data_IF_847044097915
#
_entry.id   IF_847044097915
#
_cell.length_a   1.000
_cell.length_b   1.000
_cell.length_c   1.000
_cell.angle_alpha   90.00
_cell.angle_beta   90.00
_cell.angle_gamma   90.00
#
_symmetry.space_group_name_H-M   'P 1'
#
loop_
_entity.id
_entity.type
_entity.pdbx_description
1 polymer ?
#
# COMPACT_ATOMS: atom_id res chain seq x y z
N UNK A 1 -42.28 -6.68 16.54
CA UNK A 1 -40.93 -5.91 16.98
C UNK A 1 -39.96 -6.37 16.31
N UNK A 2 -39.59 -5.54 15.28
CA UNK A 2 -38.87 -5.70 14.54
C UNK A 2 -37.15 -5.53 14.45
N UNK A 3 -36.21 -6.59 14.69
CA UNK A 3 -34.93 -6.64 15.27
C UNK A 3 -34.21 -6.45 14.22
N UNK A 4 -33.81 -4.98 14.46
CA UNK A 4 -33.02 -4.57 13.32
C UNK A 4 -31.34 -5.14 14.02
N UNK A 5 -30.99 -6.08 13.01
CA UNK A 5 -29.50 -7.19 13.22
C UNK A 5 -28.84 -5.72 12.77
N UNK A 6 -27.43 -5.58 13.48
CA UNK A 6 -26.13 -4.95 13.73
C UNK A 6 -25.76 -5.05 12.55
N UNK A 7 -24.93 -3.96 11.58
CA UNK A 7 -24.30 -3.83 10.72
C UNK A 7 -23.06 -4.57 11.05
N UNK A 8 -22.49 -5.74 10.63
CA UNK A 8 -20.95 -6.43 10.76
C UNK A 8 -19.84 -5.14 9.90
N UNK A 9 -19.07 -4.68 10.90
CA UNK A 9 -18.27 -4.06 10.52
C UNK A 9 -17.03 -4.98 9.99
N UNK A 10 -16.31 -5.30 8.27
CA UNK A 10 -15.73 -6.01 7.36
C UNK A 10 -14.98 -6.52 8.95
N UNK A 11 -14.62 -7.96 9.08
CA UNK A 11 -13.95 -8.38 10.04
C UNK A 11 -12.43 -8.63 8.95
N UNK A 12 -11.39 -7.97 8.84
CA UNK A 12 -10.52 -9.02 7.44
C UNK A 12 -10.76 -9.82 8.16
N UNK A 13 -9.99 -10.21 6.44
CA UNK A 13 -9.66 -11.95 6.36
C UNK A 13 -8.66 -12.54 7.01
N UNK A 14 -8.47 -13.42 7.70
CA UNK A 14 -7.42 -13.91 8.63
C UNK A 14 -6.29 -14.26 7.40
N UNK A 15 -4.68 -13.99 8.22
CA UNK A 15 -3.71 -14.23 7.05
C UNK A 15 -3.42 -15.57 6.20
N UNK A 16 -4.20 -16.32 7.27
CA UNK A 16 -3.56 -17.97 6.62
C UNK A 16 -4.98 -18.14 5.08
N UNK A 17 -5.66 -17.79 5.62
CA UNK A 17 -6.75 -17.59 4.48
C UNK A 17 -6.74 -16.77 2.94
N UNK A 18 -6.12 -16.01 3.59
CA UNK A 18 -5.70 -15.03 2.19
C UNK A 18 -4.05 -16.08 1.59
N UNK A 19 -3.25 -16.48 2.56
CA UNK A 19 -1.65 -17.28 2.03
C UNK A 19 -2.52 -18.40 1.51
N UNK A 20 -3.74 -18.98 1.77
CA UNK A 20 -4.41 -20.70 1.10
C UNK A 20 -5.03 -20.00 -0.66
N UNK A 21 -5.61 -18.86 -0.58
CA UNK A 21 -5.85 -17.88 -1.51
C UNK A 21 -4.88 -18.43 -2.75
N UNK A 22 -3.33 -17.34 -2.17
CA UNK A 22 -2.41 -17.55 -3.30
C UNK A 22 -1.65 -18.78 -3.32
N UNK A 23 -1.46 -19.65 -2.40
CA UNK A 23 -1.12 -20.78 -2.96
C UNK A 23 -2.16 -21.61 -3.80
N UNK A 24 -3.57 -21.68 -3.94
CA UNK A 24 -4.35 -22.09 -5.09
C UNK A 24 -4.49 -21.56 -6.12
N UNK A 25 -3.82 -20.34 -6.28
CA UNK A 25 -3.65 -19.48 -7.68
C UNK A 25 -2.99 -19.94 -8.06
N UNK A 26 -1.56 -20.09 -7.48
CA UNK A 26 -0.25 -20.62 -8.06
C UNK A 26 0.03 -21.94 -8.36
N UNK A 27 -1.41 -22.37 -7.80
CA UNK A 27 -1.34 -24.08 -8.43
C UNK A 27 -2.32 -23.58 -9.93
N UNK A 28 -2.62 -22.42 -10.29
CA UNK A 28 -3.64 -22.66 -11.99
C UNK A 28 -5.34 -23.05 -11.13
N UNK A 29 -5.58 -22.76 -10.01
CA UNK A 29 -7.09 -23.28 -9.62
C UNK A 29 -7.58 -21.65 -10.25
N UNK A 30 -9.26 -21.93 -10.41
CA UNK A 30 -10.16 -20.84 -11.53
C UNK A 30 -10.83 -19.36 -9.69
N UNK A 31 -10.92 -18.68 -10.01
CA UNK A 31 -11.63 -17.81 -8.96
C UNK A 31 -12.76 -18.67 -8.23
N UNK A 32 -13.79 -18.93 -9.60
CA UNK A 32 -15.16 -19.83 -8.93
C UNK A 32 -14.64 -21.18 -7.91
N UNK A 33 -13.93 -22.21 -8.10
CA UNK A 33 -13.24 -23.03 -7.55
C UNK A 33 -12.89 -22.71 -6.11
N UNK A 34 -12.08 -21.70 -6.28
CA UNK A 34 -11.56 -20.99 -5.09
C UNK A 34 -12.36 -20.21 -3.89
N UNK A 35 -13.60 -19.88 -4.51
CA UNK A 35 -14.53 -18.67 -3.85
C UNK A 35 -15.37 -20.59 -3.54
N UNK A 36 -15.81 -21.44 -4.04
CA UNK A 36 -16.48 -22.19 -3.38
C UNK A 36 -15.84 -23.61 -2.54
N UNK A 37 -14.29 -23.81 -2.47
CA UNK A 37 -13.59 -24.31 -1.60
C UNK A 37 -13.38 -23.55 -0.14
N UNK A 38 -13.74 -22.19 -0.43
CA UNK A 38 -12.72 -21.57 0.78
C UNK A 38 -14.26 -20.82 1.27
N UNK A 39 -15.74 -21.08 0.39
CA UNK A 39 -16.92 -20.25 0.91
C UNK A 39 -16.61 -18.92 1.23
N UNK A 40 -15.60 -17.89 0.17
CA UNK A 40 -15.80 -16.66 0.35
C UNK A 40 -16.51 -15.77 -1.05
N UNK A 41 -16.75 -14.90 -0.83
CA UNK A 41 -16.83 -14.20 -1.73
C UNK A 41 -16.00 -14.31 -3.12
N UNK A 42 -16.46 -14.44 -4.49
CA UNK A 42 -15.70 -14.26 -5.93
C UNK A 42 -14.83 -12.66 -6.12
N UNK A 43 -15.41 -11.95 -5.66
CA UNK A 43 -15.04 -10.33 -5.36
C UNK A 43 -14.05 -10.32 -5.14
N UNK A 44 -13.71 -11.00 -3.59
CA UNK A 44 -13.04 -11.23 -2.43
C UNK A 44 -11.88 -11.60 -2.78
N UNK A 45 -11.97 -13.01 -3.32
CA UNK A 45 -10.66 -13.78 -3.80
C UNK A 45 -10.16 -12.74 -5.07
N UNK A 46 -11.17 -12.52 -5.92
CA UNK A 46 -10.05 -11.20 -7.01
C UNK A 46 -9.01 -10.04 -6.33
N UNK A 47 -9.85 -9.47 -4.99
CA UNK A 47 -9.22 -8.43 -4.90
C UNK A 47 -8.24 -8.55 -4.52
N UNK A 48 -7.79 -10.12 -3.38
CA UNK A 48 -6.43 -10.46 -3.19
C UNK A 48 -5.46 -10.67 -3.53
N UNK A 49 -6.19 -11.41 -4.74
CA UNK A 49 -5.32 -11.64 -6.14
C UNK A 49 -4.27 -10.58 -6.83
N UNK A 50 -5.23 -9.30 -7.17
CA UNK A 50 -4.74 -8.26 -7.68
C UNK A 50 -3.79 -7.55 -7.07
N UNK A 51 -3.92 -7.73 -5.31
CA UNK A 51 -3.36 -6.90 -4.77
C UNK A 51 -1.59 -7.85 -4.48
N UNK A 52 -2.23 -9.11 -4.33
CA UNK A 52 -0.56 -9.90 -4.39
C UNK A 52 -0.03 -9.53 -6.16
N UNK A 53 -0.60 -9.62 -6.83
CA UNK A 53 0.10 -9.42 -7.93
C UNK A 53 0.59 -7.94 -8.09
N UNK A 54 0.03 -7.15 -7.45
CA UNK A 54 0.71 -5.74 -7.19
C UNK A 54 1.76 -5.59 -6.28
N UNK A 55 1.56 -6.42 -5.32
CA UNK A 55 2.56 -6.08 -3.69
C UNK A 55 3.34 -6.74 -3.72
N UNK A 56 3.06 -8.06 -4.36
CA UNK A 56 4.01 -9.57 -4.32
C UNK A 56 3.46 -9.96 -3.07
N UNK A 57 2.88 -9.31 -1.52
CA UNK A 57 2.78 -9.80 -0.05
C UNK A 57 0.72 -10.04 0.01
N UNK A 58 0.54 -11.05 1.12
CA UNK A 58 -0.41 -10.95 1.69
C UNK A 58 -1.19 -10.93 2.40
N UNK A 59 -0.17 -10.06 3.11
CA UNK A 59 -0.12 -9.35 4.51
C UNK A 59 -1.03 -7.76 4.24
N UNK A 60 -1.51 -7.22 5.19
CA UNK A 60 -2.21 -5.62 4.87
C UNK A 60 -1.76 -5.08 4.94
N UNK A 61 -1.05 -4.28 4.19
CA UNK A 61 -0.29 -2.56 4.66
C UNK A 61 -0.51 -2.18 5.45
N UNK A 62 0.56 -1.35 6.38
CA UNK A 62 -0.75 -0.39 6.90
C UNK A 62 -0.71 1.03 5.64
N UNK A 63 -2.27 1.12 5.96
CA UNK A 63 -2.48 2.60 5.40
C UNK A 63 -1.45 3.67 5.42
N UNK A 64 -0.82 3.82 3.74
CA UNK A 64 0.31 4.91 4.06
C UNK A 64 -0.79 6.51 4.20
N UNK A 65 -0.50 6.88 5.70
CA UNK A 65 -0.47 7.80 6.18
C UNK A 65 0.08 9.02 5.14
N UNK A 66 -0.29 10.80 5.30
CA UNK A 66 0.48 11.60 5.26
C UNK A 66 1.65 11.92 5.77
N UNK A 67 2.83 11.62 5.33
CA UNK A 67 3.57 12.37 6.32
C UNK A 67 4.01 13.92 6.33
N UNK A 68 3.91 14.70 6.93
CA UNK A 68 3.95 16.24 7.26
C UNK A 68 5.26 16.62 6.91
N UNK A 69 5.36 17.39 6.28
CA UNK A 69 6.39 17.82 4.95
C UNK A 69 7.89 18.72 6.33
N UNK A 70 7.04 19.04 7.64
CA UNK A 70 7.58 19.74 8.46
C UNK A 70 7.35 18.88 9.87
N UNK A 71 8.74 18.86 10.40
CA UNK A 71 8.24 18.34 11.94
C UNK A 71 7.77 18.87 12.47
N UNK A 72 7.09 18.93 13.56
CA UNK A 72 6.38 19.85 14.61
C UNK A 72 7.00 20.71 15.23
N UNK A 73 8.51 20.06 15.55
CA UNK A 73 9.57 21.50 15.85
C UNK A 73 9.94 22.43 15.20
N UNK A 74 10.12 21.82 13.52
CA UNK A 74 10.53 22.98 12.91
C UNK A 74 9.31 24.19 12.34
N UNK A 75 8.05 23.43 12.68
CA UNK A 75 7.10 24.52 12.56
C UNK A 75 6.96 25.29 13.77
N UNK A 76 7.27 24.85 14.90
CA UNK A 76 7.30 25.74 16.21
C UNK A 76 8.60 26.90 16.00
N UNK A 77 9.18 26.45 15.61
CA UNK A 77 10.58 27.36 15.79
C UNK A 77 10.74 28.40 13.89
N UNK A 78 9.63 27.91 13.19
CA UNK A 78 9.08 28.89 12.12
C UNK A 78 8.30 30.35 12.59
N UNK A 79 7.36 29.88 13.50
CA UNK A 79 6.72 30.43 14.26
C UNK A 79 7.26 31.67 15.45
N UNK A 80 8.32 31.00 15.78
CA UNK A 80 9.59 31.35 17.04
C UNK A 80 9.74 33.05 16.11
N UNK A 81 10.62 32.30 14.89
CA UNK A 81 11.61 33.33 14.00
C UNK A 81 10.47 34.71 13.38
N UNK A 82 9.58 33.61 12.58
CA UNK A 82 8.34 35.18 12.48
C UNK A 82 8.15 36.35 13.65
N UNK A 83 7.97 35.51 14.58
CA UNK A 83 7.48 36.18 15.40
C UNK A 83 8.10 37.40 16.01
N UNK A 84 9.70 37.10 16.42
CA UNK A 84 10.60 38.19 16.95
C UNK A 84 11.07 39.33 15.58
N UNK A 85 10.94 38.44 14.14
CA UNK A 85 11.54 39.36 13.72
C UNK A 85 10.41 38.98 12.29
N UNK A 86 9.65 39.95 11.93
CA UNK A 86 8.11 39.89 11.03
C UNK A 86 8.30 39.91 9.32
N UNK A 87 9.79 41.18 8.93
CA UNK A 87 10.00 40.77 7.55
C UNK A 87 11.00 40.28 7.63
N UNK A 88 11.38 38.82 7.48
CA UNK A 88 11.68 37.68 7.22
C UNK A 88 11.60 36.47 6.32
N UNK A 89 12.39 37.10 5.24
CA UNK A 89 11.86 36.66 3.59
C UNK A 89 11.79 34.73 3.79
N UNK A 90 11.33 34.35 2.70
CA UNK A 90 11.30 33.12 2.67
C UNK A 90 12.44 32.29 2.96
N UNK A 91 13.31 32.85 1.95
CA UNK A 91 14.87 32.36 1.91
C UNK A 91 15.50 32.63 2.96
N UNK A 92 15.89 33.27 3.84
CA UNK A 92 15.90 33.52 5.39
C UNK A 92 15.62 32.07 5.93
N UNK A 93 14.23 32.21 5.82
CA UNK A 93 13.50 31.25 7.00
C UNK A 93 14.06 29.41 6.19
N UNK A 94 14.54 29.24 5.02
CA UNK A 94 14.90 27.86 4.48
C UNK A 94 16.34 27.68 4.68
N UNK A 95 16.96 29.16 5.09
CA UNK A 95 18.46 28.73 5.58
C UNK A 95 18.38 28.46 7.11
N UNK A 96 17.48 28.83 7.51
CA UNK A 96 17.35 28.88 9.37
C UNK A 96 17.19 27.44 9.81
N UNK A 97 16.04 26.85 8.89
CA UNK A 97 15.69 26.09 8.83
C UNK A 97 17.10 24.68 8.66
N UNK A 98 17.58 24.93 7.56
CA UNK A 98 18.60 24.21 6.96
C UNK A 98 20.08 24.26 7.87
N UNK A 99 20.23 25.27 8.55
CA UNK A 99 21.28 25.53 9.18
C UNK A 99 21.27 25.47 11.00
N UNK A 100 19.95 24.87 11.38
CA UNK A 100 19.82 24.47 12.80
C UNK A 100 19.36 22.57 12.42
N UNK A 101 19.84 22.02 11.76
CA UNK A 101 19.29 20.67 11.62
C UNK A 101 18.25 20.40 11.97
N UNK A 102 17.21 21.17 11.92
CA UNK A 102 15.61 21.23 12.01
C UNK A 102 14.93 20.43 10.54
N UNK A 103 14.83 18.85 10.73
CA UNK A 103 15.26 18.17 9.57
C UNK A 103 13.41 18.68 8.51
N UNK A 104 13.90 19.68 7.62
CA UNK A 104 13.17 19.35 6.48
C UNK A 104 12.90 17.94 5.83
N UNK A 105 11.99 17.37 6.17
CA UNK A 105 12.09 16.14 5.41
C UNK A 105 12.07 16.21 3.62
N UNK A 106 13.65 16.40 2.91
CA UNK A 106 13.86 16.50 1.82
C UNK A 106 13.14 15.51 1.36
N UNK A 107 12.04 15.39 0.49
CA UNK A 107 11.42 13.76 -0.52
C UNK A 107 13.16 13.16 -0.02
N UNK A 108 12.86 11.68 0.42
CA UNK A 108 13.64 11.05 0.39
C UNK A 108 13.23 9.81 -0.77
N UNK A 109 13.74 9.97 -1.81
CA UNK A 109 12.63 8.91 -2.92
C UNK A 109 12.93 7.68 -2.15
N UNK A 110 12.20 7.03 -1.95
CA UNK A 110 11.80 6.16 -1.59
C UNK A 110 13.15 4.52 -2.43
N UNK A 111 14.22 4.50 -1.99
CA UNK A 111 15.00 3.91 -2.31
C UNK A 111 14.04 2.49 -1.74
N UNK A 112 13.45 2.25 -3.07
CA UNK A 112 12.99 0.28 -3.39
C UNK A 112 14.32 0.14 -3.79
N UNK A 113 15.29 0.01 -3.27
CA UNK A 113 15.76 -1.59 -3.57
C UNK A 113 14.63 -2.80 -3.55
N UNK A 114 13.65 -2.88 -4.12
CA UNK A 114 13.21 -4.15 -4.72
C UNK A 114 14.33 -4.57 -5.87
N UNK A 115 15.16 -5.43 -5.01
CA UNK A 115 15.93 -6.20 -6.75
C UNK A 115 14.75 -7.53 -7.30
N UNK A 116 14.02 -6.94 -7.99
CA UNK A 116 13.17 -7.59 -9.15
C UNK A 116 14.40 -7.94 -9.84
N UNK A 117 15.34 -8.48 -9.55
CA UNK A 117 16.45 -9.28 -10.85
C UNK A 117 16.25 -10.85 -9.89
N UNK A 118 15.20 -11.68 -10.62
CA UNK A 118 14.85 -12.36 -10.40
C UNK A 118 13.03 -13.00 -11.04
N UNK A 119 12.70 -12.24 -11.81
CA UNK A 119 11.32 -12.43 -12.36
C UNK A 119 11.33 -12.18 -14.05
N UNK A 120 12.38 -11.93 -14.43
CA UNK A 120 12.49 -12.37 -15.99
C UNK A 120 13.37 -13.37 -15.95
N UNK A 121 12.41 -14.83 -15.94
CA UNK A 121 12.45 -16.33 -16.39
C UNK A 121 11.50 -17.04 -16.66
N UNK A 122 11.00 -16.43 -18.11
CA UNK A 122 10.39 -17.70 -19.10
C UNK A 122 8.78 -17.53 -18.89
N UNK A 123 8.27 -16.49 -19.14
CA UNK A 123 6.90 -16.61 -19.46
C UNK A 123 6.46 -17.65 -20.78
N UNK A 124 5.88 -18.40 -20.93
CA UNK A 124 5.73 -18.97 -22.23
C UNK A 124 4.58 -18.41 -23.38
N UNK A 125 5.00 -17.39 -23.91
CA UNK A 125 4.57 -16.86 -25.42
C UNK A 125 4.30 -17.98 -25.98
N UNK A 126 3.02 -18.23 -26.12
CA UNK A 126 2.67 -19.34 -27.05
C UNK A 126 1.17 -20.35 -26.99
N UNK A 127 0.26 -19.62 -27.75
CA UNK A 127 -0.57 -20.15 -28.65
C UNK A 127 -1.28 -21.55 -28.25
N UNK A 128 -2.77 -21.30 -28.35
CA UNK A 128 -3.63 -21.82 -29.66
C UNK A 128 -4.69 -21.57 -29.46
N UNK A 129 -5.51 -20.43 -30.49
CA UNK A 129 -6.78 -20.84 -30.69
C UNK A 129 -7.22 -22.41 -31.45
N UNK A 130 -8.00 -22.57 -30.41
CA UNK A 130 -9.08 -24.12 -31.53
C UNK A 130 -10.42 -23.78 -31.28
N UNK A 131 -11.16 -23.36 -32.39
CA UNK A 131 -12.72 -23.30 -32.62
C UNK A 131 -13.20 -25.19 -32.88
N UNK A 132 -14.61 -25.19 -32.47
CA UNK A 132 -15.45 -26.38 -32.62
C UNK A 132 -15.50 -27.51 -31.42
N UNK A 133 -16.53 -28.13 -31.26
CA UNK A 133 -17.94 -28.16 -31.57
C UNK A 133 -18.92 -28.22 -30.51
#
# INVERSE_FOLDING_TARGET
MSEQKPSPRSKELSVELRDRIVSRRRSGEGYQKMSAALKVPKNTVASIILKWKKFGTTKTLPRAGHLAKWSNMGRRALVREVTKNLMVTLTELQEFLCGDGKTFQKDKPYLQHSTNQAFMVEWPDGSHSVKGT
#
